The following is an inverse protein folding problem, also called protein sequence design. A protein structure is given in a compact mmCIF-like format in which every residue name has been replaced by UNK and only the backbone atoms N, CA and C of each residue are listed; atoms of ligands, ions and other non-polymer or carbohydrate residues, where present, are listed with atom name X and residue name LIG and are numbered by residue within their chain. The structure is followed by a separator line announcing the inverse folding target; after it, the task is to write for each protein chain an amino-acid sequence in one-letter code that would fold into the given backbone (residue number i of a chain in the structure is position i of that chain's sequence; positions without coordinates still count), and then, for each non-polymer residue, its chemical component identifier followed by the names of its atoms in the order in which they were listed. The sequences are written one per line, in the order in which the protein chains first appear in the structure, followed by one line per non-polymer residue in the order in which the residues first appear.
data_IF_726217868071
#
_entry.id   IF_726217868071
#
_cell.length_a   1.000
_cell.length_b   1.000
_cell.length_c   1.000
_cell.angle_alpha   90.00
_cell.angle_beta   90.00
_cell.angle_gamma   90.00
#
_symmetry.space_group_name_H-M   'P 1'
#
loop_
_entity.id
_entity.type
_entity.pdbx_description
1 polymer ?
#
# COMPACT_ATOMS: atom_id res chain seq x y z
N UNK A 1 -13.69 9.97 -16.59
CA UNK A 1 -13.05 8.72 -16.38
C UNK A 1 -12.23 9.03 -15.19
N UNK A 2 -12.49 7.37 -14.23
CA UNK A 2 -11.16 7.97 -12.91
C UNK A 2 -10.52 7.35 -13.62
N UNK A 3 -8.74 7.54 -13.53
CA UNK A 3 -7.72 6.69 -14.28
C UNK A 3 -6.95 6.20 -13.25
N UNK A 4 -6.96 4.36 -13.09
CA UNK A 4 -5.97 3.90 -12.29
C UNK A 4 -4.92 4.03 -12.66
N UNK A 5 -4.04 4.21 -11.81
CA UNK A 5 -2.47 4.52 -12.02
C UNK A 5 -2.01 3.59 -10.98
N UNK A 6 -0.70 2.93 -11.65
CA UNK A 6 -0.01 2.03 -10.43
C UNK A 6 1.25 2.68 -9.83
N UNK A 7 1.37 2.59 -8.08
CA UNK A 7 2.26 3.41 -7.45
C UNK A 7 2.96 2.10 -6.90
N UNK A 8 4.45 2.36 -7.19
CA UNK A 8 5.75 1.59 -6.49
C UNK A 8 5.94 2.81 -5.18
N UNK A 9 5.91 1.93 -4.33
CA UNK A 9 6.48 2.41 -3.23
C UNK A 9 7.43 1.59 -2.01
N UNK A 10 8.80 2.04 -1.91
CA UNK A 10 10.12 1.74 -1.29
C UNK A 10 9.52 1.45 0.05
N UNK A 11 9.75 0.52 0.42
CA UNK A 11 9.85 0.58 2.37
C UNK A 11 8.08 0.74 2.94
N UNK A 12 7.25 0.10 2.63
CA UNK A 12 6.42 -0.26 3.02
C UNK A 12 5.77 -0.79 4.19
N UNK A 13 5.99 -0.20 5.36
CA UNK A 13 6.30 -1.01 6.35
C UNK A 13 5.61 -0.39 8.11
N UNK A 14 5.41 0.41 8.02
CA UNK A 14 4.33 0.90 9.29
C UNK A 14 4.54 2.60 9.58
N UNK A 15 4.49 3.42 8.58
CA UNK A 15 4.72 4.78 8.37
C UNK A 15 3.74 5.89 7.50
N UNK A 16 4.37 6.66 7.32
CA UNK A 16 3.49 7.52 6.36
C UNK A 16 3.07 6.92 4.42
N UNK A 17 4.15 5.90 3.98
CA UNK A 17 4.32 4.68 3.45
C UNK A 17 2.71 4.08 2.91
N UNK A 18 2.76 3.43 4.62
CA UNK A 18 1.31 2.88 4.57
C UNK A 18 0.11 3.29 4.14
N UNK A 19 0.08 4.80 4.81
CA UNK A 19 -0.90 5.79 5.04
C UNK A 19 -0.98 5.91 3.82
N UNK A 20 -0.46 6.11 2.64
CA UNK A 20 -0.18 6.62 1.42
C UNK A 20 -0.55 5.51 0.26
N UNK A 21 -0.26 4.31 0.54
CA UNK A 21 -0.71 2.97 -0.23
C UNK A 21 -1.80 2.70 0.21
N UNK A 22 -2.86 3.20 1.12
CA UNK A 22 -3.85 2.75 1.48
C UNK A 22 -4.90 3.38 1.09
N UNK A 23 -4.65 4.90 0.85
CA UNK A 23 -5.22 6.09 0.52
C UNK A 23 -4.94 5.88 -1.43
N UNK A 24 -3.99 5.50 -2.01
CA UNK A 24 -3.99 4.99 -3.40
C UNK A 24 -4.83 4.22 -3.64
N UNK A 25 -5.11 3.14 -2.89
CA UNK A 25 -5.93 1.55 -3.07
C UNK A 25 -7.18 1.98 -3.24
N UNK A 26 -7.55 2.81 -2.15
CA UNK A 26 -9.32 3.31 -1.42
C UNK A 26 -9.96 4.68 -2.77
N UNK A 27 -8.72 5.26 -3.53
CA UNK A 27 -9.06 5.91 -4.79
C UNK A 27 -8.91 5.05 -5.71
N UNK A 28 -9.03 3.31 -5.97
CA UNK A 28 -8.97 2.82 -6.77
C UNK A 28 -7.96 2.39 -8.17
N UNK A 29 -6.66 2.70 -7.06
CA UNK A 29 -5.27 2.82 -7.85
C UNK A 29 -4.59 1.53 -7.23
N UNK A 30 -3.87 1.11 -8.50
CA UNK A 30 -2.87 -0.36 -7.66
C UNK A 30 -1.87 0.43 -6.80
N UNK A 31 -1.33 -0.63 -5.96
CA UNK A 31 -0.14 -0.38 -5.31
C UNK A 31 0.50 -1.46 -5.25
N UNK A 32 2.24 -0.95 -5.57
CA UNK A 32 3.23 -2.38 -5.18
C UNK A 32 4.07 -2.04 -4.37
N UNK A 33 4.24 -2.82 -3.29
CA UNK A 33 5.28 -2.12 -2.17
C UNK A 33 6.05 -2.86 -1.76
N UNK A 34 7.73 -2.30 -1.32
CA UNK A 34 8.65 -3.56 -1.18
C UNK A 34 8.80 -3.16 0.37
N UNK A 35 9.35 -4.20 1.17
CA UNK A 35 9.19 -4.47 2.48
C UNK A 35 10.63 -4.62 2.63
N UNK A 36 10.83 -4.17 3.96
CA UNK A 36 12.04 -4.67 4.60
C UNK A 36 12.56 -5.78 5.37
N UNK A 37 11.20 -6.11 5.84
CA UNK A 37 10.90 -7.29 6.92
C UNK A 37 9.79 -8.00 6.30
N UNK A 38 9.83 -9.54 6.93
CA UNK A 38 8.96 -10.47 6.33
C UNK A 38 7.60 -9.84 7.53
N UNK A 39 7.70 -9.27 8.36
CA UNK A 39 6.75 -8.71 9.35
C UNK A 39 6.05 -7.69 8.77
N UNK A 40 6.72 -6.67 7.99
CA UNK A 40 5.90 -5.86 7.26
C UNK A 40 5.36 -6.31 6.47
N UNK A 41 5.26 -7.33 5.97
CA UNK A 41 4.52 -7.87 4.73
C UNK A 41 3.38 -8.30 5.23
N UNK A 42 3.22 -8.77 6.42
CA UNK A 42 1.85 -9.61 6.97
C UNK A 42 0.75 -8.19 7.48
N UNK A 43 1.68 -6.77 8.30
CA UNK A 43 1.03 -5.77 8.15
C UNK A 43 0.44 -4.91 7.11
N UNK A 44 1.58 -5.63 5.92
CA UNK A 44 0.72 -4.77 4.77
C UNK A 44 -0.97 -5.43 4.30
N UNK A 45 -0.51 -6.91 4.33
CA UNK A 45 -1.49 -7.91 3.37
C UNK A 45 -2.58 -8.14 4.50
N UNK A 46 -2.77 -7.86 5.62
CA UNK A 46 -3.74 -7.35 6.53
C UNK A 46 -4.88 -6.63 5.75
N UNK A 47 -6.02 -7.77 5.81
CA UNK A 47 -7.36 -7.25 5.43
C UNK A 47 -7.41 -5.88 5.52
N UNK A 48 -7.87 -4.89 4.66
CA UNK A 48 -8.64 -3.59 5.17
C UNK A 48 -9.77 -3.70 5.43
N UNK A 49 -10.37 -3.23 6.67
CA UNK A 49 -11.53 -3.27 7.57
C UNK A 49 -11.99 -2.14 6.19
N UNK A 50 -13.61 -2.56 5.65
CA UNK A 50 -14.33 -2.37 4.73
C UNK A 50 -15.26 -1.41 5.83
#
# INVERSE_FOLDING_TARGET
MTQTKTFLITGVSSGLDRAFAVKALDAGHTVVGTVRTPADTEAFDAPHPS
#
